data_IF_414477905298
#
_entry.id   IF_414477905298
#
_cell.length_a   1.000
_cell.length_b   1.000
_cell.length_c   1.000
_cell.angle_alpha   90.00
_cell.angle_beta   90.00
_cell.angle_gamma   90.00
#
_symmetry.space_group_name_H-M   'P 1'
#
loop_
_entity.id
_entity.type
_entity.pdbx_description
1 polymer ?
#
# COMPACT_ATOMS: atom_id res chain seq x y z
N UNK A 1 4.22 -15.19 -40.52
CA UNK A 1 4.82 -16.15 -38.99
C UNK A 1 5.76 -15.37 -38.44
N UNK A 2 5.42 -14.73 -36.91
CA UNK A 2 5.77 -13.72 -36.72
C UNK A 2 6.94 -14.42 -35.88
N UNK A 3 8.33 -13.42 -36.17
CA UNK A 3 9.75 -13.56 -35.65
C UNK A 3 10.09 -13.50 -34.09
N UNK A 4 10.39 -14.71 -33.79
CA UNK A 4 10.74 -14.95 -32.07
C UNK A 4 11.71 -13.52 -31.61
N UNK A 5 12.25 -13.22 -32.40
CA UNK A 5 13.38 -12.19 -32.04
C UNK A 5 12.32 -10.70 -31.43
N UNK A 6 11.03 -11.07 -31.84
CA UNK A 6 10.22 -9.65 -31.38
C UNK A 6 10.42 -9.23 -29.77
N UNK A 7 10.47 -10.72 -29.05
CA UNK A 7 10.85 -10.53 -27.76
C UNK A 7 12.07 -10.36 -26.77
N UNK A 8 12.91 -10.69 -27.81
CA UNK A 8 14.28 -9.93 -27.75
C UNK A 8 14.46 -8.79 -27.70
N UNK A 9 13.57 -7.94 -28.07
CA UNK A 9 13.88 -6.46 -28.23
C UNK A 9 13.84 -5.64 -26.67
N UNK A 10 14.65 -4.49 -26.44
CA UNK A 10 15.12 -4.39 -25.03
C UNK A 10 13.14 -3.26 -24.91
N UNK A 11 12.56 -3.76 -25.44
CA UNK A 11 10.71 -3.17 -24.85
C UNK A 11 10.26 -4.15 -24.08
N UNK A 12 10.75 -5.03 -23.89
CA UNK A 12 10.14 -6.00 -22.77
C UNK A 12 11.01 -5.83 -21.50
N UNK A 13 11.98 -5.23 -21.24
CA UNK A 13 13.05 -5.57 -20.30
C UNK A 13 12.15 -4.99 -18.84
N UNK A 14 12.82 -5.27 -17.71
CA UNK A 14 12.33 -4.59 -16.18
C UNK A 14 12.30 -2.77 -16.41
N UNK A 15 12.59 -2.08 -16.86
CA UNK A 15 12.70 -0.83 -17.39
C UNK A 15 12.00 -0.26 -17.92
N UNK A 16 11.69 -0.68 -19.24
CA UNK A 16 10.88 0.13 -20.18
C UNK A 16 9.37 -0.63 -19.94
N UNK A 17 9.25 -2.18 -18.83
CA UNK A 17 7.36 -2.12 -18.43
C UNK A 17 7.28 -0.97 -16.86
N UNK A 18 8.62 -1.15 -16.35
CA UNK A 18 8.13 0.34 -15.07
C UNK A 18 7.89 1.70 -15.77
N UNK A 19 8.54 1.91 -16.71
CA UNK A 19 8.15 3.12 -17.83
C UNK A 19 6.49 3.05 -17.21
N UNK A 20 6.68 2.20 -18.62
CA UNK A 20 5.12 1.88 -19.16
C UNK A 20 4.10 2.01 -17.67
N UNK A 21 4.20 1.11 -16.82
CA UNK A 21 3.23 1.64 -15.43
C UNK A 21 3.23 2.74 -14.98
N UNK A 22 4.41 3.73 -15.08
CA UNK A 22 4.19 4.91 -14.74
C UNK A 22 3.37 5.97 -15.04
N UNK A 23 4.02 5.77 -16.74
CA UNK A 23 2.99 6.68 -17.99
C UNK A 23 1.70 6.62 -17.54
N UNK A 24 1.04 5.49 -16.99
CA UNK A 24 -0.43 5.56 -16.87
C UNK A 24 -1.29 6.32 -16.02
N UNK A 25 -2.22 7.18 -16.38
CA UNK A 25 -2.80 7.81 -15.27
C UNK A 25 -2.91 7.17 -14.22
N UNK A 26 -2.81 8.00 -13.14
CA UNK A 26 -3.29 7.60 -11.56
C UNK A 26 -4.87 7.81 -11.94
N UNK A 27 -5.61 6.94 -11.13
CA UNK A 27 -6.83 6.69 -10.79
C UNK A 27 -7.34 7.28 -9.54
N UNK A 28 -7.51 8.33 -9.27
CA UNK A 28 -7.74 8.49 -7.47
C UNK A 28 -8.79 7.75 -7.26
N UNK A 29 -8.61 7.38 -5.80
CA UNK A 29 -10.18 7.23 -4.96
C UNK A 29 -10.18 8.44 -4.50
N UNK A 30 -11.32 7.99 -4.22
CA UNK A 30 -11.89 9.35 -3.12
C UNK A 30 -11.10 9.49 -1.65
N UNK A 31 -11.00 8.58 -0.66
CA UNK A 31 -9.88 8.98 0.08
C UNK A 31 -8.15 9.57 -0.07
N UNK A 32 -8.15 9.21 -1.52
CA UNK A 32 -6.77 9.53 -2.04
C UNK A 32 -7.15 11.18 -2.65
N UNK A 33 -7.90 11.34 -2.93
CA UNK A 33 -8.32 12.93 -3.04
C UNK A 33 -8.51 13.51 -1.87
N UNK A 34 -9.23 12.58 -1.04
CA UNK A 34 -9.28 13.76 0.55
C UNK A 34 -7.81 14.18 0.99
N UNK A 35 -6.79 13.41 1.17
CA UNK A 35 -5.67 14.05 1.57
C UNK A 35 -5.24 13.45 3.10
N UNK A 36 -6.09 12.42 3.18
CA UNK A 36 -6.21 12.20 4.69
C UNK A 36 -4.52 11.19 4.80
N UNK A 37 -4.39 10.60 4.24
CA UNK A 37 -3.09 9.81 3.96
C UNK A 37 -2.06 10.31 3.21
N UNK A 38 -0.78 10.57 3.88
CA UNK A 38 0.43 10.51 2.86
C UNK A 38 0.99 9.10 2.56
N UNK A 39 1.64 8.94 1.36
CA UNK A 39 2.37 7.58 1.12
C UNK A 39 3.76 7.90 1.23
N UNK A 40 4.46 7.28 1.54
CA UNK A 40 5.88 7.11 1.72
C UNK A 40 6.37 5.88 1.63
N UNK A 41 7.56 5.36 0.40
CA UNK A 41 8.21 4.42 0.69
C UNK A 41 9.12 4.08 1.66
N UNK A 42 8.79 2.46 2.18
CA UNK A 42 10.16 2.18 2.98
C UNK A 42 11.03 1.21 2.82
N UNK A 43 12.41 0.82 3.20
CA UNK A 43 13.05 0.42 2.79
C UNK A 43 13.33 -1.29 3.70
N UNK A 44 12.33 -1.01 4.65
CA UNK A 44 12.34 -2.11 5.92
C UNK A 44 11.15 -2.70 5.67
N UNK A 45 10.76 -4.41 5.85
CA UNK A 45 9.73 -4.73 5.97
C UNK A 45 8.84 -4.34 7.50
N UNK A 46 9.53 -3.91 8.44
CA UNK A 46 8.65 -3.61 9.51
C UNK A 46 8.65 -1.54 10.10
N UNK A 47 7.99 -1.09 10.38
CA UNK A 47 7.76 0.35 9.85
C UNK A 47 6.97 -0.08 11.84
N UNK A 48 8.13 1.17 12.60
CA UNK A 48 8.11 1.25 13.94
C UNK A 48 7.19 2.61 14.49
N UNK A 49 6.42 2.37 14.71
CA UNK A 49 6.07 4.20 15.48
C UNK A 49 6.08 4.41 16.78
N UNK A 50 7.37 5.28 17.53
CA UNK A 50 7.67 5.10 18.99
C UNK A 50 6.62 6.22 19.60
N UNK A 51 5.63 6.03 20.63
CA UNK A 51 4.95 6.42 21.09
C UNK A 51 5.64 7.18 22.63
N UNK A 52 5.89 8.53 22.64
CA UNK A 52 6.34 8.84 23.93
C UNK A 52 5.02 9.23 24.86
N UNK A 53 5.33 8.45 26.21
CA UNK A 53 4.72 8.33 26.50
C UNK A 53 4.21 9.32 28.20
N UNK A 54 4.70 10.64 27.57
CA UNK A 54 4.33 11.95 28.50
C UNK A 54 3.28 11.89 29.18
N UNK A 55 3.32 11.73 30.67
CA UNK A 55 2.02 11.51 31.58
C UNK A 55 2.50 12.77 32.17
N UNK A 56 1.05 13.86 31.99
CA UNK A 56 0.62 15.14 33.23
C UNK A 56 0.54 14.42 34.50
N UNK A 57 1.53 14.29 35.44
CA UNK A 57 1.01 14.21 36.70
C UNK A 57 1.02 15.44 37.68
N UNK A 58 -0.44 15.29 38.30
CA UNK A 58 -0.37 16.42 39.56
C UNK A 58 0.23 15.90 40.90
N UNK A 59 1.45 17.10 40.89
CA UNK A 59 2.12 17.53 42.31
C UNK A 59 1.42 17.35 43.81
N UNK A 60 1.50 16.31 44.63
CA UNK A 60 0.72 16.69 45.71
C UNK A 60 1.92 17.52 46.81
N UNK A 61 0.86 18.22 47.76
CA UNK A 61 1.81 19.20 48.37
C UNK A 61 2.12 19.07 49.40
N UNK A 62 3.42 18.73 49.81
CA UNK A 62 4.50 18.60 50.69
C UNK A 62 4.33 19.15 52.03
N UNK A 63 4.77 18.56 53.11
CA UNK A 63 4.91 19.43 54.39
C UNK A 63 6.45 19.88 54.19
N UNK A 64 7.28 21.13 54.87
CA UNK A 64 8.28 21.79 54.38
C UNK A 64 8.92 20.59 55.31
N UNK A 65 10.07 19.90 54.90
CA UNK A 65 11.25 19.11 55.32
C UNK A 65 11.19 17.61 54.74
N UNK A 66 10.15 17.40 54.10
CA UNK A 66 10.09 15.98 53.18
C UNK A 66 10.91 16.28 52.27
N UNK A 67 11.11 14.81 51.70
CA UNK A 67 11.62 14.59 50.17
C UNK A 67 10.35 14.30 49.39
N UNK A 68 10.77 15.55 48.61
CA UNK A 68 9.77 15.47 47.23
C UNK A 68 9.48 14.55 46.54
N UNK A 69 8.35 14.24 45.68
CA UNK A 69 8.29 13.30 44.57
C UNK A 69 9.39 12.74 43.46
N UNK A 70 9.89 11.70 43.48
CA UNK A 70 10.63 11.63 42.48
C UNK A 70 9.96 11.27 40.94
N UNK A 71 9.97 11.99 40.05
CA UNK A 71 9.70 12.18 38.65
C UNK A 71 10.17 11.05 38.27
N UNK A 72 9.73 9.97 37.70
CA UNK A 72 10.61 9.02 36.26
C UNK A 72 10.64 9.60 35.36
N UNK A 73 11.03 9.26 34.32
CA UNK A 73 11.23 9.32 33.00
C UNK A 73 10.50 8.63 32.20
N UNK A 74 10.20 9.15 31.07
CA UNK A 74 8.95 8.83 30.21
C UNK A 74 9.63 7.42 29.88
N UNK A 75 8.27 6.36 29.78
CA UNK A 75 8.81 4.91 28.76
C UNK A 75 8.43 5.10 27.66
N UNK A 76 9.10 5.22 26.73
CA UNK A 76 8.59 4.73 25.28
C UNK A 76 8.41 3.66 25.03
N UNK A 77 6.91 3.61 24.23
CA UNK A 77 6.27 2.31 23.57
C UNK A 77 7.07 1.83 22.33
N UNK A 78 7.65 1.25 21.09
CA UNK A 78 7.09 0.63 20.56
C UNK A 78 6.23 -0.21 19.85
N UNK A 79 5.62 0.66 19.19
CA UNK A 79 4.83 -0.34 17.80
C UNK A 79 5.18 -0.73 16.53
N UNK A 80 5.78 -2.20 16.17
CA UNK A 80 6.13 -2.72 15.18
C UNK A 80 4.88 -2.70 14.35
N UNK A 81 4.73 -2.38 13.10
CA UNK A 81 3.95 -2.60 11.59
C UNK A 81 4.49 -3.59 11.11
N UNK A 82 4.12 -4.63 10.79
CA UNK A 82 4.76 -5.43 9.14
C UNK A 82 3.59 -4.93 8.10
N UNK A 83 4.90 -4.76 6.81
CA UNK A 83 4.51 -4.39 5.77
C UNK A 83 3.17 -5.37 5.20
N UNK A 84 2.52 -5.55 3.74
CA UNK A 84 1.73 -6.48 3.12
C UNK A 84 1.96 -6.57 2.19
N UNK A 85 2.10 -7.59 1.29
CA UNK A 85 3.00 -7.93 0.60
C UNK A 85 1.69 -8.17 -1.10
N UNK A 86 1.91 -7.44 -1.39
CA UNK A 86 0.32 -7.69 -2.74
C UNK A 86 0.86 -7.84 -4.13
N UNK A 87 1.52 -9.50 -4.36
CA UNK A 87 1.68 -9.73 -5.63
C UNK A 87 0.76 -9.96 -6.66
N UNK A 88 0.62 -9.29 -7.42
CA UNK A 88 -0.08 -9.42 -8.94
C UNK A 88 0.69 -9.99 -10.49
N UNK A 89 0.23 -11.30 -10.60
CA UNK A 89 1.17 -12.14 -11.72
C UNK A 89 -0.30 -12.49 -12.82
N UNK A 90 0.44 -12.53 -13.83
CA UNK A 90 0.07 -12.21 -15.37
C UNK A 90 0.37 -13.17 -16.31
N UNK A 91 0.36 -14.32 -17.16
CA UNK A 91 0.80 -14.74 -18.43
C UNK A 91 0.36 -14.41 -19.80
N UNK A 92 0.72 -14.19 -20.27
CA UNK A 92 0.49 -14.27 -21.81
C UNK A 92 0.80 -15.46 -22.67
N UNK A 93 -0.23 -15.66 -23.61
CA UNK A 93 0.28 -16.91 -24.38
C UNK A 93 0.34 -16.60 -25.80
N UNK A 94 0.80 -17.29 -26.48
CA UNK A 94 0.89 -17.10 -27.95
C UNK A 94 -0.37 -17.15 -28.76
N UNK A 95 -1.31 -18.25 -28.04
CA UNK A 95 -2.43 -17.59 -28.72
C UNK A 95 -2.98 -16.78 -28.95
N UNK A 96 -3.34 -15.76 -27.42
CA UNK A 96 -3.25 -14.41 -27.64
C UNK A 96 -3.14 -13.42 -28.28
N UNK A 97 -2.10 -13.48 -28.62
CA UNK A 97 -1.37 -12.57 -29.71
C UNK A 97 -1.60 -12.86 -30.89
N UNK A 98 -1.51 -14.12 -31.49
CA UNK A 98 -1.86 -14.98 -32.53
C UNK A 98 -3.04 -14.00 -33.66
N UNK A 99 -3.84 -13.87 -32.89
CA UNK A 99 -5.40 -13.73 -32.85
C UNK A 99 -5.74 -11.91 -33.39
N UNK A 100 -4.82 -10.82 -33.18
CA UNK A 100 -4.70 -9.92 -32.38
C UNK A 100 -4.71 -8.74 -33.90
N UNK A 101 -6.02 -8.40 -34.42
CA UNK A 101 -6.12 -8.11 -35.46
C UNK A 101 -5.66 -6.49 -35.29
N UNK A 102 -4.38 -6.21 -35.66
CA UNK A 102 -3.61 -4.59 -35.35
C UNK A 102 -4.57 -3.90 -36.11
N UNK A 103 -5.49 -2.95 -35.46
CA UNK A 103 -6.42 -2.13 -36.14
C UNK A 103 -5.24 -1.24 -37.03
N UNK A 104 -5.30 -0.87 -38.21
CA UNK A 104 -4.78 -0.03 -38.96
C UNK A 104 -3.22 -0.16 -39.51
N UNK A 105 -2.31 0.68 -39.57
CA UNK A 105 -0.80 1.11 -39.88
C UNK A 105 -0.42 0.29 -38.59
N UNK A 106 -0.48 -0.47 -37.78
CA UNK A 106 -0.05 -0.77 -36.65
C UNK A 106 0.96 -2.05 -36.79
N UNK A 107 2.69 -1.68 -36.55
CA UNK A 107 3.11 -2.97 -36.79
C UNK A 107 2.71 -4.38 -35.33
N UNK A 108 3.16 -5.15 -35.68
CA UNK A 108 3.49 -6.56 -35.19
C UNK A 108 3.34 -6.41 -33.86
N UNK A 109 4.34 -5.46 -33.69
CA UNK A 109 5.44 -5.39 -32.36
C UNK A 109 4.26 -4.32 -31.70
N UNK A 110 4.18 -3.41 -32.26
CA UNK A 110 3.12 -2.12 -31.07
C UNK A 110 1.81 -3.30 -30.57
N UNK A 111 1.32 -3.56 -31.69
CA UNK A 111 0.51 -4.69 -30.98
C UNK A 111 0.24 -5.88 -29.77
N UNK A 112 1.76 -6.35 -29.61
CA UNK A 112 1.92 -6.88 -28.79
C UNK A 112 1.84 -5.90 -27.71
N UNK A 113 3.05 -4.81 -27.80
CA UNK A 113 3.24 -4.01 -26.73
C UNK A 113 1.63 -3.50 -26.16
N UNK A 114 0.75 -2.96 -26.78
CA UNK A 114 -0.47 -3.05 -26.40
C UNK A 114 -1.43 -3.49 -25.54
N UNK A 115 -1.35 -5.18 -25.88
CA UNK A 115 -1.63 -6.04 -24.61
C UNK A 115 -0.95 -5.86 -23.56
N UNK A 116 0.21 -6.20 -23.17
CA UNK A 116 0.90 -6.23 -22.38
C UNK A 116 0.60 -4.98 -21.65
N UNK A 117 0.70 -3.88 -22.36
CA UNK A 117 0.16 -2.47 -21.25
C UNK A 117 -1.14 -2.27 -21.35
N UNK A 118 -1.73 -3.39 -21.67
CA UNK A 118 -3.20 -3.04 -21.31
C UNK A 118 -3.48 -4.32 -20.06
N UNK A 119 -2.74 -4.84 -19.81
CA UNK A 119 -2.60 -6.18 -18.62
C UNK A 119 -1.83 -5.73 -17.27
N UNK A 120 -1.25 -5.11 -17.47
CA UNK A 120 -0.30 -3.94 -16.31
C UNK A 120 -1.17 -3.15 -15.63
N UNK A 121 -2.02 -2.38 -16.92
CA UNK A 121 -2.96 -1.13 -16.28
C UNK A 121 -4.19 -2.13 -15.85
N UNK A 122 -4.94 -2.76 -16.26
CA UNK A 122 -5.66 -4.03 -15.68
C UNK A 122 -5.03 -3.94 -13.24
N UNK A 123 -3.83 -4.54 -13.59
CA UNK A 123 -2.86 -4.95 -12.88
C UNK A 123 -3.35 -3.41 -11.31
N UNK A 124 -2.68 -2.54 -11.88
CA UNK A 124 -2.14 -1.20 -11.39
C UNK A 124 -3.65 -0.87 -10.60
N UNK A 125 -4.61 -0.70 -11.45
CA UNK A 125 -5.88 -0.26 -11.00
C UNK A 125 -6.17 -1.88 -10.18
N UNK A 126 -6.08 -2.96 -9.94
CA UNK A 126 -6.33 -3.64 -9.15
C UNK A 126 -5.93 -3.35 -7.57
N UNK A 127 -4.27 -3.26 -7.75
CA UNK A 127 -3.53 -2.53 -6.49
C UNK A 127 -3.93 -1.11 -5.88
N UNK A 128 -4.58 0.00 -7.25
CA UNK A 128 -4.95 0.95 -6.45
C UNK A 128 -6.54 1.26 -5.23
N UNK A 129 -7.31 0.06 -5.89
CA UNK A 129 -8.35 -0.60 -5.57
C UNK A 129 -7.90 -1.07 -4.11
N UNK A 130 -6.88 -1.90 -4.33
CA UNK A 130 -6.86 -2.54 -2.74
C UNK A 130 -6.41 -1.86 -1.61
N UNK A 131 -5.50 -0.54 -2.29
CA UNK A 131 -4.71 0.32 -1.36
C UNK A 131 -6.23 1.60 -0.98
N UNK A 132 -6.78 1.38 -1.85
CA UNK A 132 -8.14 2.70 -1.15
C UNK A 132 -9.30 1.72 -0.54
N UNK A 133 -9.27 0.67 -0.42
CA UNK A 133 -10.11 -0.46 1.29
C UNK A 133 -9.06 -0.44 2.07
N UNK A 134 -7.66 -0.55 2.24
CA UNK A 134 -6.55 -0.34 2.96
C UNK A 134 -6.74 0.93 3.68
N UNK A 135 -7.40 2.04 3.07
CA UNK A 135 -7.21 3.41 3.73
C UNK A 135 -8.89 3.34 4.55
N UNK A 136 -9.71 3.10 3.84
CA UNK A 136 -11.09 2.58 4.29
C UNK A 136 -11.06 2.09 6.05
N UNK A 137 -10.14 0.53 5.93
CA UNK A 137 -9.88 -0.45 6.47
C UNK A 137 -8.84 0.05 8.09
N UNK A 138 -8.16 1.34 7.69
CA UNK A 138 -7.27 1.93 8.45
C UNK A 138 -8.48 3.34 8.92
N UNK A 139 -9.18 3.71 8.27
CA UNK A 139 -9.76 4.83 8.97
C UNK A 139 -11.32 4.26 9.92
N UNK A 140 -11.70 2.89 9.74
CA UNK A 140 -12.53 1.92 10.51
C UNK A 140 -12.09 1.62 11.67
N UNK A 141 -10.60 0.95 11.55
CA UNK A 141 -9.66 0.91 12.90
C UNK A 141 -9.76 -0.57 12.16
N UNK A 142 -9.93 -1.24 11.11
CA UNK A 142 -9.63 -2.40 10.58
C UNK A 142 -9.18 -2.50 9.72
N UNK A 143 -7.92 -3.16 8.90
CA UNK A 143 -7.65 -3.07 7.81
C UNK A 143 -7.36 -4.50 7.84
N UNK A 144 -8.51 -5.01 6.74
CA UNK A 144 -9.26 -6.41 6.26
C UNK A 144 -8.37 -6.94 4.77
N UNK A 145 -7.95 -8.44 4.76
CA UNK A 145 -7.52 -8.84 3.00
C UNK A 145 -9.04 -8.81 2.26
N UNK A 146 -8.85 -8.90 1.26
CA UNK A 146 -9.65 -8.86 -0.18
C UNK A 146 -10.55 -9.81 0.15
N UNK A 147 -10.41 -10.57 0.97
CA UNK A 147 -12.03 -11.53 1.46
C UNK A 147 -12.59 -10.86 2.59
N UNK A 148 -12.61 -9.85 2.58
CA UNK A 148 -13.26 -8.74 3.52
C UNK A 148 -13.65 -9.54 4.98
N UNK A 149 -13.08 -10.26 5.40
CA UNK A 149 -13.16 -11.03 6.77
C UNK A 149 -11.79 -11.20 7.39
N UNK A 150 -10.46 -11.34 6.74
CA UNK A 150 -9.47 -11.74 7.61
C UNK A 150 -8.71 -10.36 7.99
N UNK A 151 -8.27 -10.19 9.14
CA UNK A 151 -7.86 -8.76 10.20
C UNK A 151 -6.44 -9.06 9.51
N UNK A 152 -6.01 -8.05 9.00
CA UNK A 152 -4.62 -8.04 8.73
C UNK A 152 -4.06 -7.00 9.68
N UNK A 153 -4.98 -5.91 10.11
CA UNK A 153 -4.18 -4.99 11.22
C UNK A 153 -5.59 -4.10 12.14
N UNK A 154 -5.48 -4.71 13.25
CA UNK A 154 -6.27 -4.14 14.08
C UNK A 154 -5.49 -2.78 15.11
N UNK A 155 -5.74 -1.63 14.59
CA UNK A 155 -5.83 -0.61 14.95
C UNK A 155 -5.98 -0.18 16.66
N UNK A 156 -6.80 -0.53 17.07
CA UNK A 156 -7.54 -0.90 18.30
C UNK A 156 -6.67 -1.21 19.35
N UNK A 157 -6.45 -3.08 18.82
CA UNK A 157 -5.69 -3.48 19.85
C UNK A 157 -4.48 -2.83 20.00
N UNK A 158 -3.48 -2.85 18.59
CA UNK A 158 -2.45 -2.40 18.72
C UNK A 158 -1.93 -1.21 19.50
N UNK A 159 -3.06 0.00 19.69
CA UNK A 159 -2.81 0.62 20.01
C UNK A 159 -3.32 1.16 21.71
N UNK A 160 -4.04 -0.11 22.24
CA UNK A 160 -4.55 -0.68 23.53
C UNK A 160 -6.07 0.21 23.41
N UNK A 161 -6.67 0.79 22.73
CA UNK A 161 -8.01 1.77 22.45
C UNK A 161 -9.36 0.85 22.17
N UNK A 162 -10.06 1.45 23.07
CA UNK A 162 -11.24 0.58 23.19
C UNK A 162 -12.47 1.23 22.09
N UNK A 163 -13.27 0.62 21.30
CA UNK A 163 -13.72 1.48 19.98
C UNK A 163 -15.15 1.78 20.70
N UNK A 164 -15.54 3.10 20.79
CA UNK A 164 -16.91 3.75 21.15
C UNK A 164 -17.70 3.29 20.19
N UNK A 165 -18.69 1.82 21.08
CA UNK A 165 -19.67 2.06 20.43
C UNK A 165 -20.85 3.08 20.18
N UNK A 166 -20.90 3.66 19.33
CA UNK A 166 -22.28 4.30 19.13
C UNK A 166 -23.05 3.93 19.44
N UNK A 167 -24.79 4.01 19.52
CA UNK A 167 -25.93 3.00 19.63
C UNK A 167 -26.75 3.80 18.81
#
# INVERSE_FOLDING_TARGET
MAEISIFEDNAFTVPALTVAINEQPFVPGRLAELGLFEEEGVNSVVVQIEKDGDTLALVPAGERGTSGLVVGGSKRILLPFNTVHLPQRFSIHADEIQGIRAFGEQTELQAVQDVVNKRLAKARRQLDATHEFHRMGALSGYVLDADGSTVLLDVYARFGLQPIVIP
#
